data_IF_105280413435
#
_entry.id   IF_105280413435
#
_cell.length_a   1.000
_cell.length_b   1.000
_cell.length_c   1.000
_cell.angle_alpha   90.00
_cell.angle_beta   90.00
_cell.angle_gamma   90.00
#
_symmetry.space_group_name_H-M   'P 1'
#
loop_
_entity.id
_entity.type
_entity.pdbx_description
1 polymer ?
#
# COMPACT_ATOMS: atom_id res chain seq x y z
N UNK A 1 -7.67 -19.30 22.66
CA UNK A 1 -8.25 -18.81 21.26
C UNK A 1 -8.61 -17.60 21.04
N UNK A 2 -7.83 -17.04 20.00
CA UNK A 2 -8.38 -15.71 18.85
C UNK A 2 -9.61 -16.06 17.87
N UNK A 3 -10.20 -14.77 18.06
CA UNK A 3 -10.95 -14.63 17.34
C UNK A 3 -10.37 -13.91 16.51
N UNK A 4 -10.24 -13.95 14.63
CA UNK A 4 -9.94 -13.39 14.09
C UNK A 4 -11.33 -12.20 12.95
N UNK A 5 -10.42 -10.85 13.03
CA UNK A 5 -12.26 -9.77 12.77
C UNK A 5 -12.15 -11.02 11.33
N UNK A 6 -11.46 -10.67 10.34
CA UNK A 6 -11.55 -11.42 9.50
C UNK A 6 -10.97 -12.95 8.91
N UNK A 7 -12.21 -13.91 8.85
CA UNK A 7 -11.66 -15.42 9.06
C UNK A 7 -12.19 -16.68 8.23
N UNK A 8 -12.11 -15.92 6.87
CA UNK A 8 -12.84 -16.46 5.71
C UNK A 8 -12.15 -15.46 4.06
N UNK A 9 -11.56 -16.84 3.79
CA UNK A 9 -10.70 -16.79 2.48
C UNK A 9 -9.55 -17.64 2.06
N UNK A 10 -8.66 -17.75 1.66
CA UNK A 10 -7.52 -18.36 0.86
C UNK A 10 -6.30 -18.66 1.62
N UNK A 11 -5.59 -19.30 1.31
CA UNK A 11 -4.33 -19.73 1.51
C UNK A 11 -3.60 -19.00 3.21
N UNK A 12 -4.71 -19.26 4.03
CA UNK A 12 -3.64 -18.99 5.64
C UNK A 12 -2.84 -19.40 5.94
N UNK A 13 -1.73 -18.37 6.13
CA UNK A 13 -0.77 -18.60 6.71
C UNK A 13 0.08 -17.64 7.87
N UNK A 14 1.18 -18.44 8.76
CA UNK A 14 1.46 -17.41 9.52
C UNK A 14 2.93 -16.99 9.39
N UNK A 15 3.57 -15.91 9.85
CA UNK A 15 4.77 -15.25 9.99
C UNK A 15 5.28 -14.74 11.62
N UNK A 16 6.19 -15.39 11.91
CA UNK A 16 6.56 -14.95 13.08
C UNK A 16 7.95 -13.82 12.87
N UNK A 17 7.38 -12.80 13.48
CA UNK A 17 8.60 -11.45 13.50
C UNK A 17 8.49 -10.84 14.52
N UNK A 18 10.09 -10.13 15.32
CA UNK A 18 10.14 -9.33 16.47
C UNK A 18 9.39 -7.89 16.12
N UNK A 19 8.25 -7.82 16.33
CA UNK A 19 7.88 -6.45 16.09
C UNK A 19 8.26 -5.36 17.10
N UNK A 20 7.70 -6.22 18.55
CA UNK A 20 7.76 -5.65 19.63
C UNK A 20 8.48 -5.51 20.99
N UNK A 21 9.60 -6.10 20.08
CA UNK A 21 10.86 -6.93 20.78
C UNK A 21 11.74 -7.71 19.96
N UNK A 22 12.69 -6.76 20.03
CA UNK A 22 13.86 -7.76 19.57
C UNK A 22 13.84 -9.58 19.93
N UNK A 23 14.09 -9.64 20.77
CA UNK A 23 14.22 -11.06 21.67
C UNK A 23 12.94 -11.40 21.44
N UNK A 24 11.69 -10.88 20.74
CA UNK A 24 10.53 -11.58 21.08
C UNK A 24 9.97 -11.79 19.56
N UNK A 25 9.00 -13.34 19.83
CA UNK A 25 8.17 -13.34 18.09
C UNK A 25 6.88 -12.85 18.33
N UNK A 26 6.45 -11.93 17.63
CA UNK A 26 4.84 -11.35 17.79
C UNK A 26 4.29 -12.60 16.38
N UNK A 27 2.90 -12.75 15.89
CA UNK A 27 2.64 -13.33 15.05
C UNK A 27 1.67 -12.47 14.25
N UNK A 28 2.08 -12.77 13.00
CA UNK A 28 1.04 -11.83 12.10
C UNK A 28 0.40 -13.01 11.34
N UNK A 29 -0.69 -12.99 10.94
CA UNK A 29 -1.59 -14.03 10.39
C UNK A 29 -1.98 -13.04 9.20
N UNK A 30 -2.10 -14.14 7.90
CA UNK A 30 -2.35 -13.50 6.48
C UNK A 30 -3.89 -14.44 5.82
N UNK A 31 -4.54 -13.70 4.83
CA UNK A 31 -5.44 -14.33 4.58
C UNK A 31 -5.87 -13.94 3.83
N UNK A 32 -5.40 -14.37 2.20
CA UNK A 32 -5.64 -13.70 1.19
C UNK A 32 -7.52 -13.97 0.76
N UNK A 33 -7.80 -12.84 0.23
CA UNK A 33 -9.69 -12.68 0.12
C UNK A 33 -10.28 -13.70 -1.04
N UNK A 34 -8.92 -13.94 -1.79
CA UNK A 34 -9.71 -14.44 -3.10
C UNK A 34 -9.69 -14.03 -4.19
N UNK A 35 -10.18 -13.07 -4.16
CA UNK A 35 -10.64 -12.11 -5.32
C UNK A 35 -9.63 -11.17 -6.23
N UNK A 36 -9.97 -10.60 -7.61
CA UNK A 36 -9.16 -10.19 -8.73
C UNK A 36 -8.52 -9.12 -7.90
N UNK A 37 -8.71 -8.39 -6.42
CA UNK A 37 -8.35 -6.83 -6.24
C UNK A 37 -6.77 -7.86 -5.35
N UNK A 38 -6.32 -8.57 -5.15
CA UNK A 38 -5.05 -8.99 -4.91
C UNK A 38 -5.03 -8.61 -3.09
N UNK A 39 -6.26 -8.41 -2.68
CA UNK A 39 -6.43 -7.85 -1.16
C UNK A 39 -5.68 -8.79 -0.39
N UNK A 40 -5.47 -8.70 0.55
CA UNK A 40 -5.02 -9.93 2.05
C UNK A 40 -5.20 -9.02 3.62
N UNK A 41 -6.22 -10.10 4.11
CA UNK A 41 -6.34 -9.53 5.41
C UNK A 41 -5.30 -9.96 6.62
N UNK A 42 -4.72 -8.81 6.96
CA UNK A 42 -3.38 -8.83 8.03
C UNK A 42 -4.05 -8.75 9.25
N UNK A 43 -3.68 -9.64 10.39
CA UNK A 43 -3.55 -8.93 12.07
C UNK A 43 -2.33 -9.53 12.20
N UNK A 44 -2.04 -8.67 13.61
CA UNK A 44 -0.94 -8.77 13.92
C UNK A 44 -1.18 -9.19 15.77
N UNK A 45 -0.38 -10.43 16.16
CA UNK A 45 -0.50 -10.41 17.88
C UNK A 45 0.71 -10.16 18.67
N UNK A 46 0.65 -9.51 19.60
CA UNK A 46 1.95 -9.85 20.51
C UNK A 46 1.57 -10.05 21.89
N UNK A 47 2.01 -10.70 23.19
CA UNK A 47 2.30 -10.82 23.97
C UNK A 47 2.50 -9.75 24.69
N UNK A 48 1.85 -9.09 25.35
CA UNK A 48 2.15 -7.81 26.11
C UNK A 48 1.26 -7.75 27.57
N UNK A 49 1.83 -7.65 28.62
CA UNK A 49 1.22 -7.25 30.17
C UNK A 49 0.72 -8.13 30.60
N UNK A 50 1.88 -9.92 30.18
CA UNK A 50 0.73 -11.38 30.52
C UNK A 50 -0.32 -11.85 29.71
N UNK A 51 -0.77 -10.97 28.28
CA UNK A 51 -2.09 -11.11 27.89
C UNK A 51 -1.39 -11.05 26.16
N UNK A 52 -1.92 -11.57 25.14
CA UNK A 52 -2.10 -11.80 24.03
C UNK A 52 -3.31 -10.60 23.88
N UNK A 53 -2.88 -9.99 22.64
CA UNK A 53 -3.31 -8.55 22.05
C UNK A 53 -3.06 -8.84 20.62
N UNK A 54 -4.65 -7.92 19.95
CA UNK A 54 -4.65 -8.19 18.76
C UNK A 54 -3.68 -6.28 18.78
N UNK A 55 -2.88 -6.10 17.95
CA UNK A 55 -2.38 -4.51 17.49
C UNK A 55 -2.15 -4.33 16.40
N UNK A 56 -2.80 -4.93 15.71
CA UNK A 56 -2.56 -4.32 13.69
C UNK A 56 -3.92 -5.32 13.95
N UNK A 57 -4.58 -4.35 13.00
CA UNK A 57 -5.90 -5.26 11.90
C UNK A 57 -5.78 -4.39 10.47
N UNK A 58 -5.54 -4.77 9.59
CA UNK A 58 -5.31 -4.54 8.39
C UNK A 58 -6.30 -3.43 7.87
N UNK A 59 -7.93 -3.71 7.79
CA UNK A 59 -9.19 -3.51 7.30
C UNK A 59 -9.48 -2.03 8.39
N UNK A 60 -9.28 -2.35 9.90
CA UNK A 60 -9.35 -0.97 10.86
C UNK A 60 -8.60 -0.16 10.38
N UNK A 61 -6.98 -0.40 10.11
CA UNK A 61 -5.64 0.70 9.09
C UNK A 61 -6.16 1.22 8.45
N UNK A 62 -7.08 0.29 7.01
CA UNK A 62 -7.24 1.14 6.21
C UNK A 62 -8.33 1.93 6.25
N UNK A 63 -9.25 1.15 6.79
CA UNK A 63 -10.51 2.55 7.35
C UNK A 63 -10.21 3.77 8.33
N UNK A 64 -9.35 4.03 9.15
CA UNK A 64 -8.82 4.71 9.62
C UNK A 64 -7.62 5.63 8.60
N UNK A 65 -7.04 5.12 7.99
CA UNK A 65 -6.24 6.14 7.17
C UNK A 65 -6.45 6.00 5.36
N UNK A 66 -7.88 6.53 5.15
CA UNK A 66 -8.12 6.69 3.80
C UNK A 66 -7.34 7.46 3.23
N UNK A 67 -7.33 7.21 1.51
CA UNK A 67 -6.23 7.68 0.77
C UNK A 67 -7.13 8.32 -0.48
N UNK A 68 -7.25 9.17 -0.94
CA UNK A 68 -7.82 9.96 -2.57
C UNK A 68 -6.88 9.63 -3.77
N UNK A 69 -6.91 9.83 -4.80
CA UNK A 69 -6.40 9.64 -6.24
C UNK A 69 -7.23 10.91 -6.82
N UNK A 70 -6.98 12.22 -7.14
CA UNK A 70 -7.23 13.49 -8.09
C UNK A 70 -6.65 13.28 -9.13
N UNK A 71 -7.22 13.30 -10.77
CA UNK A 71 -6.13 13.88 -11.64
C UNK A 71 -6.07 15.40 -11.67
N UNK A 72 -5.16 15.71 -12.27
CA UNK A 72 -4.89 17.18 -12.77
C UNK A 72 -3.98 17.44 -14.32
N UNK A 73 -4.09 18.72 -14.51
CA UNK A 73 -3.30 19.01 -15.52
C UNK A 73 -1.60 18.80 -15.00
N UNK A 74 -1.49 18.34 -16.47
CA UNK A 74 0.02 18.31 -16.70
C UNK A 74 0.51 16.53 -17.14
N UNK A 75 -0.82 15.90 -17.54
CA UNK A 75 -0.78 14.80 -17.35
C UNK A 75 -0.32 13.57 -16.05
N UNK A 76 -0.98 14.63 -14.96
CA UNK A 76 -0.58 14.09 -13.51
C UNK A 76 -1.80 13.40 -12.62
N UNK A 77 -1.71 12.67 -11.44
CA UNK A 77 -2.50 12.12 -10.74
C UNK A 77 -1.75 12.35 -9.27
N UNK A 78 -2.10 13.11 -8.56
CA UNK A 78 -1.98 13.48 -7.05
C UNK A 78 -3.03 12.54 -5.88
N UNK A 79 -1.71 11.90 -5.21
CA UNK A 79 -2.08 10.71 -4.16
C UNK A 79 -2.25 11.32 -3.14
N UNK A 80 -3.74 11.65 -2.22
CA UNK A 80 -3.40 12.29 -0.85
C UNK A 80 -3.89 11.09 0.29
N UNK A 81 -2.47 10.66 1.06
CA UNK A 81 -2.83 10.06 2.69
C UNK A 81 -2.34 11.07 3.46
N UNK A 82 -3.13 11.34 4.71
CA UNK A 82 -3.22 12.09 5.43
C UNK A 82 -2.50 13.49 5.22
N UNK A 83 -1.42 13.57 5.76
CA UNK A 83 -1.19 14.96 5.47
C UNK A 83 -0.01 15.17 4.22
N UNK A 84 0.17 13.97 3.66
CA UNK A 84 1.10 14.03 2.98
C UNK A 84 0.26 13.83 1.50
N UNK A 85 0.74 14.52 0.40
CA UNK A 85 0.74 14.32 -1.23
C UNK A 85 1.92 14.41 -2.08
N UNK A 86 1.33 12.76 -2.87
CA UNK A 86 2.36 12.39 -3.93
C UNK A 86 1.94 12.55 -5.35
N UNK A 87 2.52 13.41 -6.14
CA UNK A 87 2.46 13.47 -7.38
C UNK A 87 3.04 12.15 -8.62
N UNK A 88 2.02 11.93 -9.09
CA UNK A 88 2.41 10.48 -10.27
C UNK A 88 2.24 10.86 -11.66
N UNK A 89 3.43 10.70 -12.39
CA UNK A 89 3.11 11.29 -13.54
C UNK A 89 2.54 10.07 -14.42
N UNK A 90 1.46 10.48 -15.33
CA UNK A 90 0.50 9.82 -16.10
C UNK A 90 1.55 9.28 -17.32
N UNK A 91 2.31 9.89 -17.79
CA UNK A 91 3.18 10.02 -19.40
C UNK A 91 3.58 8.11 -19.73
N UNK A 92 3.51 7.68 -18.68
CA UNK A 92 3.88 6.40 -19.39
C UNK A 92 2.93 5.73 -19.42
N UNK A 93 1.42 6.65 -19.45
CA UNK A 93 -0.07 5.38 -19.39
C UNK A 93 -0.12 5.41 -21.42
N UNK A 94 0.64 6.01 -21.78
CA UNK A 94 0.47 6.22 -23.61
C UNK A 94 -0.19 6.33 -23.91
N UNK A 95 -0.16 7.22 -25.25
CA UNK A 95 -1.06 8.08 -25.92
C UNK A 95 -2.52 8.06 -25.95
N UNK A 96 -3.03 6.82 -26.09
CA UNK A 96 -4.42 6.92 -25.71
C UNK A 96 -4.71 6.88 -25.32
N UNK A 97 -4.57 6.35 -23.75
CA UNK A 97 -5.00 6.88 -22.51
C UNK A 97 -4.51 8.38 -22.26
N UNK A 98 -3.78 9.12 -22.49
CA UNK A 98 -3.80 10.74 -22.31
C UNK A 98 -4.92 11.33 -23.03
N UNK A 99 -5.05 11.01 -24.40
CA UNK A 99 -5.95 11.54 -25.34
C UNK A 99 -7.11 11.51 -24.88
N UNK A 100 -7.64 10.37 -24.09
CA UNK A 100 -9.00 10.17 -23.36
C UNK A 100 -9.47 10.71 -22.00
N UNK A 101 -8.63 11.58 -22.00
CA UNK A 101 -8.90 12.16 -20.27
C UNK A 101 -8.13 14.01 -20.75
N UNK A 102 -7.05 13.88 -21.57
CA UNK A 102 -6.56 15.25 -21.73
C UNK A 102 -6.75 15.84 -23.03
N UNK A 103 -6.67 17.00 -23.26
CA UNK A 103 -6.62 17.83 -24.24
C UNK A 103 -5.38 17.62 -24.97
N UNK A 104 -4.62 18.23 -25.89
CA UNK A 104 -3.69 18.85 -26.65
C UNK A 104 -2.78 19.25 -26.22
N UNK A 105 -3.15 20.01 -24.81
CA UNK A 105 -2.21 21.25 -23.75
C UNK A 105 -2.18 20.71 -22.78
N UNK A 106 -2.54 19.66 -22.63
CA UNK A 106 -2.34 18.62 -21.27
C UNK A 106 -3.23 19.22 -20.26
N UNK A 107 -4.17 19.88 -20.63
CA UNK A 107 -5.28 19.92 -19.90
C UNK A 107 -6.53 19.04 -19.17
N UNK A 108 -6.61 18.68 -18.72
CA UNK A 108 -7.52 17.46 -17.61
C UNK A 108 -9.28 18.19 -18.85
N UNK A 109 -9.82 17.05 -19.39
CA UNK A 109 -11.21 17.13 -20.35
C UNK A 109 -12.58 17.64 -19.07
N UNK A 110 -12.37 16.62 -17.98
CA UNK A 110 -13.33 17.16 -16.87
C UNK A 110 -12.47 16.40 -15.74
N UNK A 111 -13.49 16.80 -14.28
CA UNK A 111 -12.16 16.18 -13.27
C UNK A 111 -12.41 14.61 -13.34
N UNK A 112 -11.68 14.02 -12.63
CA UNK A 112 -11.29 12.59 -12.72
C UNK A 112 -11.10 12.42 -11.51
N UNK A 113 -10.95 10.94 -10.83
CA UNK A 113 -10.63 10.44 -9.66
C UNK A 113 -10.13 9.06 -9.72
N UNK A 114 -9.19 8.56 -9.07
CA UNK A 114 -9.01 7.45 -8.59
C UNK A 114 -9.45 6.79 -7.29
N UNK A 115 -8.75 5.36 -6.54
CA UNK A 115 -9.06 5.38 -5.41
C UNK A 115 -7.58 4.72 -5.65
N UNK A 116 -7.45 4.29 -4.05
CA UNK A 116 -6.50 3.43 -3.18
C UNK A 116 -7.18 2.15 -2.83
N UNK A 117 -6.59 1.28 -3.34
CA UNK A 117 -7.08 -0.07 -2.47
C UNK A 117 -6.79 -0.03 -1.24
N UNK A 118 -7.70 -1.10 -0.71
CA UNK A 118 -7.25 -2.14 0.77
C UNK A 118 -5.97 -2.66 0.54
N UNK A 119 -5.12 -2.66 1.76
CA UNK A 119 -3.84 -3.73 2.31
C UNK A 119 -3.92 -4.79 1.07
N UNK A 120 -2.57 -4.98 0.09
CA UNK A 120 -2.58 -6.31 -0.85
C UNK A 120 -1.69 -6.71 -0.34
N UNK A 121 -0.88 -5.86 0.03
CA UNK A 121 0.40 -6.71 0.87
C UNK A 121 1.17 -6.34 2.21
N UNK A 122 1.33 -7.18 3.16
CA UNK A 122 2.32 -6.70 4.28
C UNK A 122 2.96 -7.36 4.55
N UNK A 123 4.11 -7.09 4.69
CA UNK A 123 5.51 -7.77 5.07
C UNK A 123 6.30 -7.02 6.19
N UNK A 124 7.01 -7.79 7.15
CA UNK A 124 8.09 -7.10 8.08
C UNK A 124 9.26 -7.21 7.72
N UNK A 125 9.64 -6.16 7.80
CA UNK A 125 11.12 -6.06 7.86
C UNK A 125 11.94 -4.99 8.39
N UNK A 126 13.34 -5.28 9.00
CA UNK A 126 14.01 -4.60 9.78
C UNK A 126 14.19 -3.26 9.47
N UNK A 127 13.69 -2.22 8.68
CA UNK A 127 14.38 -0.72 7.93
C UNK A 127 15.22 0.05 8.92
N UNK A 128 15.30 0.24 10.24
CA UNK A 128 15.87 0.83 10.87
C UNK A 128 17.45 0.38 11.61
N UNK A 129 17.78 -0.99 11.30
CA UNK A 129 18.82 -1.85 11.79
C UNK A 129 18.77 -2.04 13.10
N UNK A 130 17.78 -1.70 14.12
CA UNK A 130 17.79 -2.26 15.36
C UNK A 130 17.45 -3.66 16.09
N UNK A 131 17.24 -4.17 14.93
CA UNK A 131 16.00 -5.91 15.21
C UNK A 131 15.36 -6.24 15.20
N UNK A 132 14.41 -5.11 15.52
CA UNK A 132 12.58 -5.04 15.30
C UNK A 132 12.28 -4.71 13.95
N UNK A 133 11.31 -5.60 13.29
CA UNK A 133 10.65 -5.38 12.47
C UNK A 133 9.01 -4.37 12.00
N UNK A 134 9.87 -3.50 11.14
CA UNK A 134 8.67 -2.21 10.62
C UNK A 134 7.79 -2.99 9.91
N UNK A 135 6.31 -2.94 9.55
CA UNK A 135 5.36 -3.03 8.91
C UNK A 135 5.17 -2.63 7.23
N UNK A 136 5.77 -3.15 6.40
CA UNK A 136 5.80 -2.86 5.38
C UNK A 136 4.31 -3.26 4.67
N UNK A 137 3.63 -1.94 4.58
CA UNK A 137 2.20 -2.00 3.73
C UNK A 137 2.22 -1.77 1.96
N UNK A 138 1.44 -2.34 1.33
CA UNK A 138 1.43 -1.87 0.33
C UNK A 138 0.02 -1.92 -0.64
N UNK A 139 -0.68 -0.46 -1.16
CA UNK A 139 -1.50 -0.40 -1.43
C UNK A 139 -2.21 0.08 -2.89
N UNK A 140 -2.48 -0.73 -3.61
CA UNK A 140 -2.58 -0.52 -5.23
C UNK A 140 -3.69 0.91 -5.42
N UNK A 141 -2.88 1.82 -5.95
CA UNK A 141 -3.12 3.27 -6.80
C UNK A 141 -3.54 2.79 -7.68
N UNK A 142 -5.11 2.79 -7.96
CA UNK A 142 -5.82 2.45 -9.34
C UNK A 142 -6.96 3.71 -9.96
N UNK A 143 -6.17 3.94 -11.27
CA UNK A 143 -7.31 5.35 -11.83
C UNK A 143 -8.79 4.94 -11.84
N UNK A 144 -9.01 5.09 -13.19
CA UNK A 144 -10.74 5.13 -13.72
C UNK A 144 -11.60 3.70 -13.15
N UNK A 145 -10.99 2.41 -12.96
CA UNK A 145 -11.02 1.33 -12.96
C UNK A 145 -10.02 0.48 -12.29
N UNK A 146 -10.13 -0.42 -11.24
CA UNK A 146 -9.41 -1.28 -10.29
C UNK A 146 -8.00 -2.17 -11.47
N UNK A 147 -8.37 -2.32 -12.86
CA UNK A 147 -7.07 -2.99 -12.99
C UNK A 147 -6.25 -1.96 -14.07
N UNK A 148 -6.63 -0.67 -13.85
CA UNK A 148 -6.38 0.63 -14.80
C UNK A 148 -4.59 0.85 -13.40
N UNK A 149 -3.74 0.12 -13.28
CA UNK A 149 -2.94 0.70 -11.98
C UNK A 149 -2.21 1.74 -12.90
N UNK A 150 -1.70 2.77 -11.16
CA UNK A 150 -0.87 3.98 -11.27
C UNK A 150 0.52 3.39 -10.69
N UNK A 151 0.47 3.06 -10.03
CA UNK A 151 1.14 2.40 -8.82
C UNK A 151 0.86 1.63 -7.68
N UNK A 152 2.24 1.92 -6.29
CA UNK A 152 1.88 1.87 -5.06
C UNK A 152 2.02 3.11 -4.28
N UNK A 153 1.14 2.96 -2.89
CA UNK A 153 1.17 3.72 -1.86
C UNK A 153 1.87 2.90 -0.76
N UNK A 154 3.32 3.28 -0.66
CA UNK A 154 4.07 2.67 0.15
C UNK A 154 4.16 3.11 1.58
N UNK A 155 3.41 2.50 3.02
CA UNK A 155 3.68 3.07 4.26
C UNK A 155 4.63 1.62 5.12
N UNK A 156 5.66 2.45 5.43
CA UNK A 156 6.28 1.52 6.69
C UNK A 156 5.66 2.19 7.99
N UNK A 157 5.45 1.51 9.21
CA UNK A 157 4.87 1.15 9.98
C UNK A 157 5.94 1.03 11.12
N UNK A 158 6.53 1.63 12.52
CA UNK A 158 6.61 1.31 13.58
C UNK A 158 6.18 1.37 14.34
N UNK A 159 6.34 0.25 15.15
CA UNK A 159 6.08 -0.02 17.13
C UNK A 159 7.15 0.95 18.13
N UNK A 160 6.14 1.87 18.08
CA UNK A 160 6.64 3.03 19.59
C UNK A 160 6.51 2.59 20.87
N UNK A 161 5.99 1.36 21.26
CA UNK A 161 5.49 0.70 22.35
C UNK A 161 4.14 0.53 23.05
N UNK A 162 3.38 1.48 22.61
CA UNK A 162 2.00 1.69 22.97
C UNK A 162 1.37 1.61 21.19
N UNK A 163 1.77 1.84 20.06
CA UNK A 163 0.92 1.69 18.74
C UNK A 163 2.12 1.83 17.69
N UNK A 164 1.35 1.56 16.82
CA UNK A 164 2.11 1.66 15.28
C UNK A 164 2.23 2.74 14.90
N UNK A 165 2.76 3.78 14.34
CA UNK A 165 3.13 4.88 14.38
C UNK A 165 4.04 5.11 12.55
N UNK A 166 3.70 6.12 11.55
CA UNK A 166 4.17 6.03 10.38
C UNK A 166 5.69 6.62 10.50
N UNK A 167 6.42 5.53 9.86
CA UNK A 167 8.20 5.82 10.25
C UNK A 167 8.29 6.23 8.49
N UNK A 168 7.68 5.72 7.76
CA UNK A 168 8.01 6.34 6.26
C UNK A 168 6.58 6.40 5.22
N UNK A 169 6.28 6.72 4.68
CA UNK A 169 5.50 6.95 3.71
C UNK A 169 5.96 7.79 2.07
N UNK A 170 5.55 6.89 1.31
CA UNK A 170 5.87 7.26 -0.46
C UNK A 170 4.55 6.46 -1.46
N UNK A 171 4.46 7.37 -2.56
CA UNK A 171 3.78 6.83 -3.69
C UNK A 171 5.16 6.40 -5.01
N UNK A 172 4.80 5.35 -5.50
CA UNK A 172 5.88 5.27 -6.42
C UNK A 172 4.87 4.23 -7.69
N UNK A 173 4.83 5.04 -8.92
CA UNK A 173 4.56 4.52 -10.05
C UNK A 173 5.22 3.29 -10.47
N UNK A 174 4.10 1.80 -10.97
CA UNK A 174 4.82 1.23 -12.01
C UNK A 174 5.61 1.17 -13.06
N UNK A 175 7.10 0.65 -13.74
CA UNK A 175 7.60 0.90 -14.33
C UNK A 175 6.71 0.61 -15.17
N UNK A 176 6.34 1.87 -16.66
CA UNK A 176 5.39 1.33 -18.03
C UNK A 176 6.36 0.60 -19.02
N UNK A 177 7.47 0.66 -19.03
CA UNK A 177 8.33 0.17 -20.40
C UNK A 177 9.86 -0.26 -19.87
N UNK A 178 9.79 -1.50 -19.62
CA UNK A 178 11.00 -1.96 -19.64
C UNK A 178 11.81 -1.84 -21.00
N UNK A 179 12.37 -0.46 -20.84
CA UNK A 179 13.97 -0.38 -22.27
C UNK A 179 14.75 -1.44 -21.76
N UNK A 180 14.84 -2.34 -23.06
CA UNK A 180 16.42 -3.01 -23.25
C UNK A 180 17.67 -2.15 -22.98
N UNK A 181 18.24 -2.85 -21.97
CA UNK A 181 19.73 -2.39 -21.59
C UNK A 181 20.74 -2.49 -23.25
N UNK A 182 21.13 -0.95 -23.78
CA UNK A 182 21.78 -0.73 -24.76
C UNK A 182 20.79 -0.40 -25.96
N UNK A 183 19.48 0.34 -25.95
CA UNK A 183 18.99 0.97 -26.85
C UNK A 183 19.50 2.65 -26.44
N UNK A 184 20.70 3.04 -27.30
CA UNK A 184 21.58 4.46 -27.10
C UNK A 184 20.09 5.23 -27.82
N UNK A 185 19.47 6.69 -28.14
CA UNK A 185 18.64 6.87 -28.98
C UNK A 185 20.03 7.76 -29.99
N UNK A 186 19.65 7.39 -31.27
CA UNK A 186 19.94 8.34 -32.36
C UNK A 186 19.22 9.51 -32.05
#
# INVERSE_FOLDING_TARGET
>A
RFALPENAGYSPRLILAPITAADKQDVITVIDSGGSGGIGYYTVFSYLDNEYRMIFDSEAYAAANPARVDYADGYAAWVTAGEAAYALSLLGKGAAYLAELYDASGVLRAPQTGFVSPIGLLYPADFNGDGRMELALYRQISGLYRADGLGELITVLQWDGAAFTLYWQTAGVDAAEERPAGARGD
#
